data_IF_355567817396
#
_entry.id   IF_355567817396
#
_cell.length_a   1.000
_cell.length_b   1.000
_cell.length_c   1.000
_cell.angle_alpha   90.00
_cell.angle_beta   90.00
_cell.angle_gamma   90.00
#
_symmetry.space_group_name_H-M   'P 1'
#
loop_
_entity.id
_entity.type
_entity.pdbx_description
1 polymer ?
#
# COMPACT_ATOMS: atom_id res chain seq x y z
N UNK A 1 -1.70 9.70 -14.22
CA UNK A 1 -1.00 9.09 -13.39
C UNK A 1 -1.42 7.80 -12.40
N UNK A 2 -0.42 6.75 -12.00
CA UNK A 2 -1.31 5.74 -11.23
C UNK A 2 -1.03 6.64 -9.60
N UNK A 3 -2.44 6.27 -9.09
CA UNK A 3 -3.02 6.33 -7.75
C UNK A 3 -2.31 5.72 -6.90
N UNK A 4 -1.63 6.23 -6.04
CA UNK A 4 -1.01 4.63 -5.09
C UNK A 4 -2.06 5.09 -3.56
N UNK A 5 -2.50 4.08 -3.02
CA UNK A 5 -3.32 4.15 -1.73
C UNK A 5 -2.71 3.18 -0.80
N UNK A 6 -2.27 3.71 0.20
CA UNK A 6 -1.59 2.63 1.52
C UNK A 6 -2.76 3.12 3.15
N UNK A 7 -3.21 2.18 3.43
CA UNK A 7 -3.60 1.57 4.33
C UNK A 7 -2.91 1.69 5.69
N UNK A 8 -2.77 2.32 6.64
CA UNK A 8 -1.69 2.37 7.31
C UNK A 8 -2.34 2.48 9.08
N UNK A 9 -1.55 1.88 10.11
CA UNK A 9 -1.23 2.28 12.04
C UNK A 9 -0.61 3.18 11.75
N UNK A 10 -0.86 4.17 13.05
CA UNK A 10 0.68 5.02 13.89
C UNK A 10 1.81 3.78 14.23
N UNK A 11 1.13 3.14 14.83
CA UNK A 11 2.78 2.04 15.74
C UNK A 11 2.50 0.90 14.29
N UNK A 12 3.10 0.96 12.99
CA UNK A 12 3.28 -0.17 12.42
C UNK A 12 4.78 0.13 11.35
N UNK A 13 5.40 -1.07 12.22
CA UNK A 13 7.18 -0.98 11.35
C UNK A 13 6.59 -0.89 9.92
N UNK A 14 6.15 -2.01 10.03
CA UNK A 14 5.87 -2.67 7.89
C UNK A 14 5.35 -1.73 7.63
N UNK A 15 4.63 -0.92 7.93
CA UNK A 15 3.88 0.54 7.50
C UNK A 15 4.80 1.14 6.95
N UNK A 16 5.77 1.90 7.98
CA UNK A 16 6.80 2.34 7.73
C UNK A 16 8.10 2.24 6.49
N UNK A 17 8.13 0.65 6.94
CA UNK A 17 8.84 0.20 5.47
C UNK A 17 8.37 0.19 4.31
N UNK A 18 6.95 -0.03 4.25
CA UNK A 18 6.28 0.27 2.60
C UNK A 18 6.33 1.59 2.40
N UNK A 19 6.04 2.63 3.46
CA UNK A 19 5.93 3.96 2.93
C UNK A 19 7.42 4.32 2.25
N UNK A 20 8.23 3.75 3.20
CA UNK A 20 9.93 4.01 2.58
C UNK A 20 10.19 3.81 1.27
N UNK A 21 9.65 2.42 0.98
CA UNK A 21 9.75 2.55 -0.72
C UNK A 21 9.20 2.59 -1.47
N UNK A 22 8.08 3.09 -1.05
CA UNK A 22 7.14 4.03 -2.01
C UNK A 22 7.38 5.61 -2.52
N UNK A 23 8.27 6.08 -1.30
CA UNK A 23 9.03 7.25 -1.06
C UNK A 23 10.17 7.16 -1.70
N UNK A 24 11.36 6.04 -1.84
CA UNK A 24 12.43 5.87 -2.57
C UNK A 24 12.14 6.17 -3.95
N UNK A 25 10.95 5.36 -4.55
CA UNK A 25 10.66 5.25 -5.76
C UNK A 25 9.71 6.41 -6.21
N UNK A 26 10.18 7.66 -5.66
CA UNK A 26 9.62 8.90 -5.84
C UNK A 26 8.59 9.10 -6.54
N UNK A 27 7.58 8.18 -6.15
CA UNK A 27 5.87 8.02 -6.15
C UNK A 27 5.21 9.29 -5.12
N UNK A 28 4.32 9.75 -5.55
CA UNK A 28 3.40 10.67 -4.11
C UNK A 28 2.20 9.19 -3.79
N UNK A 29 1.99 9.14 -2.79
CA UNK A 29 1.03 8.21 -2.50
C UNK A 29 0.05 8.48 -1.48
N UNK A 30 -1.43 7.86 -1.40
CA UNK A 30 -2.03 8.24 -0.33
C UNK A 30 -2.31 7.79 0.73
N UNK A 31 -2.08 8.10 1.97
CA UNK A 31 -1.70 7.44 3.24
C UNK A 31 -3.79 7.82 4.16
N UNK A 32 -3.86 6.40 4.30
CA UNK A 32 -5.28 6.04 5.04
C UNK A 32 -4.73 5.69 6.35
N UNK A 33 -4.73 6.00 7.60
CA UNK A 33 -4.83 5.72 8.46
C UNK A 33 -6.01 4.98 9.23
N UNK A 34 -5.95 4.28 9.61
CA UNK A 34 -7.15 3.60 9.93
C UNK A 34 -7.02 3.20 11.77
N UNK A 35 -6.20 3.51 12.82
CA UNK A 35 -6.60 3.42 13.91
C UNK A 35 -7.17 4.30 14.41
N UNK A 36 -8.42 4.10 15.58
CA UNK A 36 -8.87 4.70 15.79
C UNK A 36 -10.00 5.08 15.06
N UNK A 37 -10.27 4.11 13.96
CA UNK A 37 -11.46 4.38 13.19
C UNK A 37 -12.08 2.90 12.94
N UNK A 38 -13.10 2.65 13.36
CA UNK A 38 -13.28 0.87 13.43
C UNK A 38 -14.01 0.94 11.47
N UNK A 39 -14.78 1.46 11.49
CA UNK A 39 -15.75 1.69 10.05
C UNK A 39 -14.55 1.78 8.78
N UNK A 40 -13.56 2.22 9.16
CA UNK A 40 -12.71 2.18 8.00
C UNK A 40 -12.04 1.10 7.96
N UNK A 41 -11.11 0.84 9.18
CA UNK A 41 -10.81 -0.30 8.87
C UNK A 41 -11.58 -1.66 8.48
N UNK A 42 -12.50 -1.63 8.60
CA UNK A 42 -14.18 -2.77 8.47
C UNK A 42 -13.95 -2.71 6.76
N UNK A 43 -13.89 -1.17 5.92
CA UNK A 43 -13.69 -1.37 4.84
C UNK A 43 -12.65 -1.33 4.00
N UNK A 44 -11.48 -1.13 4.57
CA UNK A 44 -10.00 -1.77 3.86
C UNK A 44 -9.92 -3.50 3.92
N UNK A 45 -10.59 -4.04 5.36
CA UNK A 45 -10.54 -5.57 5.45
C UNK A 45 -11.57 -6.00 4.67
N UNK A 46 -13.04 -5.14 3.81
CA UNK A 46 -13.99 -6.08 3.14
C UNK A 46 -12.97 -5.74 1.85
N UNK A 47 -12.38 -5.10 1.40
CA UNK A 47 -11.68 -4.96 0.04
C UNK A 47 -10.31 -5.36 -0.03
N UNK A 48 -9.87 -5.74 0.90
CA UNK A 48 -8.34 -6.69 0.97
C UNK A 48 -8.59 -8.00 1.12
N UNK A 49 -9.72 -8.09 1.98
CA UNK A 49 -9.79 -10.05 2.34
C UNK A 49 -8.77 -9.70 3.27
N UNK A 50 -8.18 -9.17 3.99
CA UNK A 50 -7.22 -9.04 5.57
C UNK A 50 -7.41 -7.83 6.30
N UNK A 51 -7.50 -7.87 7.42
CA UNK A 51 -7.48 -7.16 8.47
C UNK A 51 -6.01 -6.14 8.84
N UNK A 52 -5.17 -7.06 8.47
CA UNK A 52 -3.91 -6.63 8.89
C UNK A 52 -3.07 -5.17 8.07
N UNK A 53 -2.21 -4.67 8.30
CA UNK A 53 -2.01 -2.99 8.07
C UNK A 53 -0.24 -3.74 7.95
N UNK A 54 0.18 -3.05 6.67
CA UNK A 54 -0.30 -1.91 5.79
C UNK A 54 -1.00 -2.63 4.82
N UNK A 55 -2.08 -2.10 4.06
CA UNK A 55 -2.47 -2.75 2.80
C UNK A 55 -2.37 -1.40 1.63
N UNK A 56 -2.14 -2.06 0.41
CA UNK A 56 -1.45 -1.12 -0.45
C UNK A 56 -2.35 -1.45 -2.02
N UNK A 57 -2.69 -0.18 -2.29
CA UNK A 57 -3.28 -0.45 -3.91
C UNK A 57 -2.21 0.74 -4.93
N UNK A 58 -2.40 -0.25 -5.85
CA UNK A 58 -1.70 0.63 -6.93
C UNK A 58 -2.82 0.19 -8.33
N UNK A 59 -3.26 1.89 -8.85
CA UNK A 59 -4.42 2.08 -8.98
C UNK A 59 -6.03 1.26 -8.76
N UNK A 60 -6.67 0.56 -9.03
CA UNK A 60 -7.63 -0.40 -8.43
C UNK A 60 -6.73 -2.06 -8.05
N UNK A 61 -5.61 -1.86 -8.59
CA UNK A 61 -5.02 -3.29 -8.12
C UNK A 61 -4.65 -3.39 -6.70
N UNK A 62 -5.02 -4.51 -5.93
CA UNK A 62 -4.38 -4.82 -5.12
C UNK A 62 -3.10 -5.16 -4.77
N UNK A 63 -2.32 -4.71 -4.06
CA UNK A 63 -0.77 -5.49 -4.03
C UNK A 63 -0.51 -5.99 -2.61
N UNK A 64 -1.35 -5.77 -1.74
CA UNK A 64 -0.97 -6.54 -0.51
C UNK A 64 -0.42 -5.63 0.49
N UNK A 65 0.55 -6.35 1.50
CA UNK A 65 1.19 -6.09 2.70
C UNK A 65 2.22 -5.66 2.41
N UNK A 66 3.39 -5.39 2.91
CA UNK A 66 4.53 -5.09 3.21
C UNK A 66 5.49 -6.08 2.27
N UNK A 67 4.98 -7.59 2.97
CA UNK A 67 6.29 -8.77 2.09
C UNK A 67 6.17 -8.64 0.53
N UNK A 68 4.31 -8.23 -0.09
CA UNK A 68 3.95 -8.66 -0.89
C UNK A 68 4.51 -7.80 -1.97
N UNK A 69 4.43 -6.01 -1.24
CA UNK A 69 5.16 -4.99 -2.07
C UNK A 69 6.55 -5.28 -1.83
N UNK A 70 7.33 -5.54 -0.84
CA UNK A 70 9.23 -5.77 -1.56
C UNK A 70 9.20 -7.13 -2.43
N UNK A 71 8.40 -8.48 -2.15
CA UNK A 71 8.45 -8.65 -3.04
C UNK A 71 8.28 -8.96 -5.16
N UNK A 72 6.66 -7.82 -4.96
CA UNK A 72 7.16 -7.17 -6.01
C UNK A 72 8.48 -6.31 -7.02
N UNK A 73 8.95 -5.98 -5.93
CA UNK A 73 10.13 -4.96 -5.99
C UNK A 73 11.35 -5.74 -6.39
N UNK A 74 11.35 -6.90 -5.87
CA UNK A 74 12.65 -8.02 -6.18
C UNK A 74 12.25 -8.84 -7.48
N UNK A 75 11.09 -8.38 -7.68
CA UNK A 75 10.64 -9.56 -9.27
C UNK A 75 11.02 -8.11 -10.25
N UNK A 76 11.48 -6.90 -10.11
CA UNK A 76 11.29 -6.10 -10.76
C UNK A 76 9.84 -5.59 -11.49
N UNK A 77 8.73 -6.06 -10.65
CA UNK A 77 7.54 -5.76 -11.36
C UNK A 77 6.71 -4.21 -10.45
N UNK A 78 7.34 -4.21 -9.81
CA UNK A 78 6.92 -2.38 -8.99
C UNK A 78 6.79 -1.46 -9.79
N UNK A 79 7.93 -0.91 -10.38
CA UNK A 79 8.53 0.13 -11.11
C UNK A 79 7.38 0.23 -12.62
N UNK A 80 7.12 -1.34 -12.78
CA UNK A 80 6.17 -1.03 -14.23
C UNK A 80 4.62 -0.65 -14.01
N UNK A 81 4.45 -1.04 -12.45
CA UNK A 81 3.10 -1.07 -11.77
C UNK A 81 3.02 0.70 -11.90
N UNK A 82 3.95 1.15 -11.29
CA UNK A 82 3.96 2.55 -10.73
C UNK A 82 4.00 3.73 -12.25
N UNK A 83 4.55 2.99 -13.14
CA UNK A 83 4.68 3.77 -13.78
C UNK A 83 3.47 3.59 -15.12
N UNK A 84 2.60 4.98 -14.84
CA UNK A 84 1.88 5.62 -15.44
C UNK A 84 1.62 5.12 -17.25
N UNK A 85 1.95 4.09 -18.00
CA UNK A 85 1.99 3.81 -19.30
C UNK A 85 0.49 3.43 -19.57
N UNK A 86 0.51 4.23 -20.71
CA UNK A 86 -0.85 3.67 -21.61
C UNK A 86 -0.07 2.35 -22.59
#
# INVERSE_FOLDING_TARGET
MTQVTIYTTRWCPFCVRAKALLAHKGVAFDEIPVDGDRALRAEMAARAGRTSVPQIWIGEQHIGGCDELFSLERRGGLDALLSDRP
#
